data_IF_696738239599
#
_entry.id   IF_696738239599
#
_cell.length_a   1.000
_cell.length_b   1.000
_cell.length_c   1.000
_cell.angle_alpha   90.00
_cell.angle_beta   90.00
_cell.angle_gamma   90.00
#
_symmetry.space_group_name_H-M   'P 1'
#
loop_
_entity.id
_entity.type
_entity.pdbx_description
1 polymer ?
#
# COMPACT_ATOMS: atom_id res chain seq x y z
N UNK A 1 5.77 40.44 -1.29
CA UNK A 1 5.97 38.87 -1.90
C UNK A 1 7.44 38.51 -0.98
N UNK A 2 6.63 36.95 0.22
CA UNK A 2 6.89 36.69 1.00
C UNK A 2 7.89 35.57 0.42
N UNK A 3 9.10 35.31 0.29
CA UNK A 3 9.63 34.10 0.26
C UNK A 3 10.48 33.36 0.90
N UNK A 4 9.04 32.21 1.66
CA UNK A 4 9.40 31.62 2.59
C UNK A 4 10.55 30.36 2.34
N UNK A 5 11.52 30.45 2.63
CA UNK A 5 13.04 29.58 2.66
C UNK A 5 12.93 28.11 3.46
N UNK A 6 12.67 27.54 2.48
CA UNK A 6 12.39 25.98 3.26
C UNK A 6 14.08 25.30 3.71
N UNK A 7 14.17 25.09 4.26
CA UNK A 7 15.66 24.04 4.57
C UNK A 7 15.88 23.30 3.73
N UNK A 8 14.80 22.32 3.84
CA UNK A 8 14.94 21.10 3.21
C UNK A 8 13.40 20.77 2.31
N UNK A 9 13.77 19.91 0.98
CA UNK A 9 12.81 19.74 0.61
C UNK A 9 13.12 18.12 -0.18
N UNK A 10 11.39 17.91 0.20
CA UNK A 10 11.64 16.11 0.07
C UNK A 10 10.41 16.21 -1.84
N UNK A 11 11.45 14.98 -2.15
CA UNK A 11 10.99 14.48 -3.67
C UNK A 11 10.08 13.76 -3.32
N UNK A 12 9.12 13.50 -4.28
CA UNK A 12 7.89 12.74 -4.42
C UNK A 12 7.55 12.18 -6.09
N UNK A 13 7.85 11.02 -5.85
CA UNK A 13 7.56 10.71 -7.43
C UNK A 13 6.59 9.85 -7.94
N UNK A 14 5.68 10.44 -8.82
CA UNK A 14 4.85 9.78 -8.53
C UNK A 14 4.33 9.48 -10.53
N UNK A 15 4.09 8.05 -10.18
CA UNK A 15 3.17 8.27 -12.18
C UNK A 15 2.06 6.58 -12.09
N UNK A 16 1.50 7.18 -13.01
CA UNK A 16 0.51 6.31 -13.54
C UNK A 16 0.67 5.47 -14.74
N UNK A 17 -0.10 4.18 -14.70
CA UNK A 17 0.00 3.03 -15.55
C UNK A 17 -1.48 2.94 -16.33
N UNK A 18 -2.00 2.38 -17.24
CA UNK A 18 -2.90 1.77 -16.91
C UNK A 18 -3.67 1.23 -16.01
N UNK A 19 -2.75 -0.06 -16.33
CA UNK A 19 -3.04 -0.90 -14.61
C UNK A 19 -2.68 -0.79 -13.17
N UNK A 20 -2.20 0.24 -13.03
CA UNK A 20 -1.66 0.64 -11.82
C UNK A 20 -0.92 1.84 -11.66
N UNK A 21 -0.69 2.19 -10.54
CA UNK A 21 0.33 3.70 -9.91
C UNK A 21 1.38 3.41 -9.25
N UNK A 22 2.17 4.09 -8.92
CA UNK A 22 3.30 3.86 -8.13
C UNK A 22 3.82 5.39 -7.83
N UNK A 23 4.61 5.66 -6.66
CA UNK A 23 5.07 6.85 -5.73
C UNK A 23 5.91 6.21 -4.89
N UNK A 24 6.84 7.15 -4.81
CA UNK A 24 8.39 6.83 -4.35
C UNK A 24 8.59 8.20 -3.68
N UNK A 25 9.40 7.89 -2.19
CA UNK A 25 9.75 8.95 -1.37
C UNK A 25 10.58 8.69 -0.61
N UNK A 26 11.86 9.36 0.08
CA UNK A 26 12.46 8.81 1.46
C UNK A 26 12.63 7.29 0.90
N UNK A 27 13.47 6.80 -0.12
CA UNK A 27 13.55 4.98 -0.19
C UNK A 27 13.05 4.45 -0.06
N UNK A 28 11.48 4.82 0.15
CA UNK A 28 10.34 4.14 -0.03
C UNK A 28 9.49 3.90 -1.24
N UNK A 29 9.04 2.87 -1.62
CA UNK A 29 8.31 2.61 -2.65
C UNK A 29 6.78 2.61 -2.41
N UNK A 30 6.23 2.58 -3.18
CA UNK A 30 4.47 2.41 -3.20
C UNK A 30 3.70 2.06 -4.35
N UNK A 31 2.80 1.17 -4.48
CA UNK A 31 2.77 0.87 -5.51
C UNK A 31 1.21 0.52 -5.58
N UNK A 32 0.04 0.30 -6.67
CA UNK A 32 -1.23 -0.29 -6.52
C UNK A 32 -1.51 -0.72 -7.94
N UNK A 33 -3.30 -1.18 -7.53
CA UNK A 33 -3.54 -1.38 -8.64
C UNK A 33 -4.48 -0.46 -8.74
N UNK A 34 -5.58 -0.09 -9.92
CA UNK A 34 -6.51 0.92 -9.83
C UNK A 34 -7.87 -0.32 -9.86
N UNK A 35 -8.68 0.64 -9.06
CA UNK A 35 -10.09 -0.28 -8.51
C UNK A 35 -10.22 0.10 -9.49
N UNK A 36 -11.96 -0.95 -10.16
CA UNK A 36 -12.33 -1.14 -11.35
C UNK A 36 -12.94 -0.50 -11.88
N UNK A 37 -13.70 0.60 -11.12
CA UNK A 37 -13.73 2.16 -11.41
C UNK A 37 -12.79 2.89 -11.83
N UNK A 38 -11.76 2.64 -11.18
CA UNK A 38 -10.70 3.80 -11.43
C UNK A 38 -9.93 3.57 -12.83
N UNK A 39 -9.88 1.90 -13.34
CA UNK A 39 -9.38 1.39 -14.54
C UNK A 39 -9.74 2.32 -15.51
N UNK A 40 -11.44 2.84 -15.65
CA UNK A 40 -11.37 2.93 -17.04
C UNK A 40 -11.19 4.54 -17.19
N UNK A 41 -10.96 5.33 -16.43
CA UNK A 41 -10.25 6.55 -16.09
C UNK A 41 -8.97 7.07 -17.00
N UNK A 42 -9.13 8.36 -17.79
CA UNK A 42 -7.92 8.50 -18.81
C UNK A 42 -6.79 8.92 -17.89
N UNK A 43 -5.71 8.76 -19.00
CA UNK A 43 -4.34 8.68 -18.38
C UNK A 43 -4.39 9.60 -17.37
N UNK A 44 -4.52 11.38 -17.48
CA UNK A 44 -4.21 12.48 -17.47
C UNK A 44 -5.13 12.33 -16.21
N UNK A 45 -5.93 12.03 -15.71
CA UNK A 45 -6.75 11.85 -14.31
C UNK A 45 -6.25 10.81 -13.63
N UNK A 46 -5.60 10.29 -14.03
CA UNK A 46 -5.02 8.64 -13.09
C UNK A 46 -3.72 9.43 -12.49
N UNK A 47 -2.86 10.45 -13.45
CA UNK A 47 -1.74 10.86 -12.96
C UNK A 47 -2.19 11.64 -11.70
N UNK A 48 -3.10 12.55 -12.02
CA UNK A 48 -3.21 13.62 -10.84
C UNK A 48 -3.99 12.72 -9.66
N UNK A 49 -4.65 11.78 -10.11
CA UNK A 49 -5.15 10.73 -8.77
C UNK A 49 -4.24 10.25 -8.28
N UNK A 50 -2.83 9.64 -8.82
CA UNK A 50 -1.92 9.22 -8.20
C UNK A 50 -1.00 10.38 -7.30
N UNK A 51 -1.25 11.66 -7.71
CA UNK A 51 -0.85 12.73 -6.76
C UNK A 51 -1.67 13.20 -5.36
N UNK A 52 -2.75 12.77 -5.69
CA UNK A 52 -4.07 12.92 -4.73
C UNK A 52 -3.53 11.74 -3.26
N UNK A 53 -3.24 10.04 -4.04
CA UNK A 53 -3.01 8.99 -3.58
C UNK A 53 -1.49 9.94 -2.68
N UNK A 54 -0.54 9.89 -3.54
CA UNK A 54 0.50 10.35 -2.45
C UNK A 54 0.49 11.22 -1.62
N UNK A 55 -0.32 12.56 -1.24
CA UNK A 55 -0.51 13.60 -0.46
C UNK A 55 -1.29 12.46 1.16
N UNK A 56 -2.29 11.87 0.72
CA UNK A 56 -2.94 11.32 1.83
C UNK A 56 -1.83 9.77 2.67
N UNK A 57 -1.00 9.06 1.77
CA UNK A 57 -0.17 8.64 1.93
C UNK A 57 1.14 9.59 2.92
N UNK A 58 1.54 10.50 2.21
CA UNK A 58 2.26 11.48 2.97
C UNK A 58 1.86 11.40 4.53
N UNK A 59 0.37 12.15 4.77
CA UNK A 59 -0.12 12.15 5.68
C UNK A 59 -0.16 11.38 7.04
N UNK A 60 -0.13 9.51 6.04
CA UNK A 60 -0.29 9.22 7.37
C UNK A 60 0.98 8.42 7.92
N UNK A 61 2.23 8.54 6.97
CA UNK A 61 3.65 8.32 7.22
C UNK A 61 4.33 9.44 7.87
N UNK A 62 3.97 10.52 7.63
CA UNK A 62 5.19 11.64 7.86
C UNK A 62 4.45 12.77 8.76
N UNK A 63 3.10 12.45 9.16
CA UNK A 63 2.21 13.73 9.85
C UNK A 63 3.04 14.62 10.73
N UNK A 64 3.99 14.10 10.94
CA UNK A 64 4.90 14.93 12.30
C UNK A 64 5.74 16.05 11.86
N UNK A 65 6.03 16.06 10.55
CA UNK A 65 6.83 17.15 9.43
C UNK A 65 5.64 18.24 8.66
N UNK A 66 4.46 17.69 8.37
CA UNK A 66 4.29 18.51 7.66
C UNK A 66 3.71 19.95 8.12
N UNK A 67 3.88 21.02 7.38
CA UNK A 67 3.98 22.22 7.63
C UNK A 67 5.03 22.76 7.72
N UNK A 68 6.39 21.77 7.84
CA UNK A 68 7.90 21.97 7.70
C UNK A 68 8.89 22.05 6.51
N UNK A 69 8.03 21.21 5.98
CA UNK A 69 8.81 20.92 4.81
C UNK A 69 8.40 21.35 3.56
N UNK A 70 9.06 21.76 2.25
CA UNK A 70 8.42 22.04 1.17
C UNK A 70 8.46 20.21 0.89
N UNK A 71 7.14 19.72 -0.41
CA UNK A 71 7.06 18.99 -0.91
C UNK A 71 7.41 19.14 -2.40
N UNK A 72 8.15 18.49 -3.43
CA UNK A 72 8.43 18.35 -4.66
C UNK A 72 7.68 17.42 -5.40
N UNK A 73 6.85 17.03 -6.05
CA UNK A 73 6.35 16.54 -6.76
C UNK A 73 7.16 16.43 -8.53
N UNK A 74 7.68 15.40 -8.77
CA UNK A 74 8.29 14.80 -9.66
C UNK A 74 7.52 14.39 -10.55
N UNK A 75 6.92 14.55 -12.19
CA UNK A 75 5.85 14.33 -12.70
C UNK A 75 6.51 13.90 -14.09
N UNK A 76 6.07 13.05 -15.04
CA UNK A 76 6.36 12.87 -15.77
C UNK A 76 5.19 13.19 -17.30
N UNK A 77 4.31 13.26 -16.52
CA UNK A 77 2.85 13.96 -17.52
C UNK A 77 3.11 15.20 -17.65
N UNK A 78 2.94 15.90 -18.58
CA UNK A 78 3.28 17.56 -18.57
C UNK A 78 2.00 18.34 -18.77
N UNK A 79 0.63 17.53 -18.91
CA UNK A 79 -0.34 17.75 -18.69
C UNK A 79 -0.78 17.88 -17.46
N UNK A 80 -0.45 16.87 -16.55
CA UNK A 80 -0.82 17.13 -14.85
C UNK A 80 -0.18 18.14 -14.05
N UNK A 81 0.92 19.08 -14.61
CA UNK A 81 2.22 20.17 -13.93
C UNK A 81 1.27 21.49 -14.17
N UNK A 82 0.48 22.03 -15.29
CA UNK A 82 -0.40 22.85 -15.02
C UNK A 82 -1.63 23.18 -13.65
N UNK A 83 -2.56 21.91 -14.17
CA UNK A 83 -2.94 21.78 -12.62
C UNK A 83 -2.81 21.80 -11.70
N UNK A 84 -1.96 21.28 -11.37
CA UNK A 84 -0.88 21.47 -9.77
C UNK A 84 -0.94 22.88 -9.96
N UNK A 85 0.35 23.68 -10.52
CA UNK A 85 0.74 25.00 -10.26
C UNK A 85 -0.04 25.77 -10.33
N UNK A 86 -1.24 26.01 -11.05
CA UNK A 86 -1.96 26.54 -11.68
C UNK A 86 -3.58 26.93 -10.57
N UNK A 87 -3.54 25.91 -9.52
CA UNK A 87 -4.67 25.72 -9.02
C UNK A 87 -6.13 24.85 -9.95
N UNK A 88 -5.35 24.13 -10.76
CA UNK A 88 -6.67 23.40 -12.01
C UNK A 88 -6.35 24.10 -13.22
N UNK A 89 -7.43 24.18 -13.97
CA UNK A 89 -7.37 24.31 -15.51
C UNK A 89 -8.60 24.39 -16.22
N UNK A 90 -8.89 24.86 -17.57
CA UNK A 90 -9.87 25.12 -17.76
C UNK A 90 -10.45 24.12 -18.90
N UNK A 91 -10.02 22.97 -19.31
CA UNK A 91 -10.07 22.31 -20.12
C UNK A 91 -11.09 21.03 -19.88
N UNK A 92 -11.21 20.43 -18.04
CA UNK A 92 -11.75 19.59 -18.10
C UNK A 92 -12.20 19.84 -16.65
N UNK A 93 -13.37 19.70 -16.34
CA UNK A 93 -14.21 19.90 -15.46
C UNK A 93 -14.01 18.63 -13.78
N UNK A 94 -13.44 17.11 -14.58
CA UNK A 94 -13.17 16.05 -13.84
C UNK A 94 -11.49 16.81 -13.03
N UNK A 95 -10.87 17.14 -14.22
CA UNK A 95 -9.23 16.88 -13.49
C UNK A 95 -9.29 18.76 -13.13
N UNK A 96 -9.76 19.39 -12.87
CA UNK A 96 -10.09 20.60 -12.23
C UNK A 96 -11.16 20.11 -10.78
N UNK A 97 -11.65 18.95 -10.69
CA UNK A 97 -12.77 19.34 -9.65
C UNK A 97 -11.68 18.49 -9.06
N UNK A 98 -10.56 17.08 -9.09
CA UNK A 98 -9.83 16.54 -8.32
C UNK A 98 -8.54 17.36 -8.12
N UNK A 99 -7.80 18.37 -9.21
CA UNK A 99 -6.99 19.41 -8.66
C UNK A 99 -7.56 20.46 -7.61
N UNK A 100 -8.62 21.33 -7.42
CA UNK A 100 -9.05 21.41 -6.34
C UNK A 100 -9.09 20.63 -4.74
N UNK A 101 -9.96 19.23 -5.05
CA UNK A 101 -10.13 18.23 -3.80
C UNK A 101 -8.00 18.62 -3.47
N UNK A 102 -6.97 18.18 -3.96
CA UNK A 102 -5.71 18.29 -3.79
C UNK A 102 -5.49 19.12 -3.34
N UNK A 103 -5.90 20.54 -3.47
CA UNK A 103 -4.98 22.21 -3.13
C UNK A 103 -5.97 22.32 -1.91
N UNK A 104 -7.45 21.75 -1.74
CA UNK A 104 -8.46 22.02 -0.13
C UNK A 104 -7.47 20.94 0.72
N UNK A 105 -6.93 19.83 -0.03
CA UNK A 105 -6.08 18.90 1.29
C UNK A 105 -5.49 19.58 1.58
N UNK A 106 -3.95 19.85 0.28
CA UNK A 106 -2.68 21.08 1.36
C UNK A 106 -2.80 22.01 1.79
N UNK A 107 -4.01 22.86 1.71
CA UNK A 107 -4.40 24.00 2.44
C UNK A 107 -4.72 23.51 3.88
N UNK A 108 -5.64 22.53 4.10
CA UNK A 108 -5.94 21.71 5.25
C UNK A 108 -5.25 21.44 6.62
N UNK A 109 -4.08 20.75 5.68
CA UNK A 109 -2.99 19.79 5.87
C UNK A 109 -1.55 21.08 6.23
N UNK A 110 -1.23 22.36 5.82
CA UNK A 110 -0.23 22.94 5.66
C UNK A 110 0.58 22.34 5.00
N UNK A 111 0.35 22.16 3.45
CA UNK A 111 1.64 21.37 2.82
C UNK A 111 1.81 22.22 1.75
N UNK A 112 3.25 22.63 1.07
CA UNK A 112 3.40 23.27 0.42
C UNK A 112 4.22 22.22 -0.48
N UNK A 113 3.08 22.13 -1.50
CA UNK A 113 3.85 21.74 -3.04
C UNK A 113 4.01 22.78 -3.79
N UNK A 114 5.19 21.77 -4.95
CA UNK A 114 5.84 22.20 -5.79
C UNK A 114 5.75 21.11 -7.32
N UNK A 115 5.63 21.20 -8.08
CA UNK A 115 5.91 20.53 -9.00
C UNK A 115 7.26 20.83 -9.89
N UNK A 116 7.94 19.57 -10.41
CA UNK A 116 9.36 19.26 -11.28
C UNK A 116 8.83 18.29 -12.28
N UNK A 117 8.93 18.71 -13.36
CA UNK A 117 9.00 17.57 -15.03
C UNK A 117 10.19 16.95 -14.90
N UNK A 118 9.97 15.42 -14.44
CA UNK A 118 11.19 14.29 -14.98
C UNK A 118 11.00 13.71 -16.15
N UNK A 119 11.67 13.29 -16.84
CA UNK A 119 11.37 12.03 -18.08
C UNK A 119 11.17 10.92 -17.69
N UNK A 120 10.20 10.13 -18.12
CA UNK A 120 9.79 8.98 -17.85
C UNK A 120 10.62 7.69 -17.78
N UNK A 121 11.70 7.83 -18.43
CA UNK A 121 13.36 6.95 -18.35
C UNK A 121 13.53 7.23 -17.29
N UNK A 122 13.87 8.36 -16.54
CA UNK A 122 14.50 8.73 -14.66
C UNK A 122 13.19 8.67 -13.84
N UNK A 123 11.84 8.67 -14.16
CA UNK A 123 11.05 8.35 -13.04
C UNK A 123 10.81 6.94 -12.27
N UNK A 124 11.59 7.17 -11.27
CA UNK A 124 11.68 5.67 -10.30
C UNK A 124 9.70 5.18 -10.02
N UNK A 125 9.19 5.82 -10.29
CA UNK A 125 7.80 5.51 -9.89
C UNK A 125 6.91 5.13 -10.88
N UNK A 126 7.74 4.94 -12.33
CA UNK A 126 7.10 4.10 -13.72
C UNK A 126 7.01 2.37 -13.32
N UNK A 127 8.19 1.69 -12.99
CA UNK A 127 8.39 0.29 -12.76
C UNK A 127 7.47 0.06 -11.71
N UNK A 128 7.23 0.44 -10.55
CA UNK A 128 6.37 0.83 -9.72
C UNK A 128 4.97 0.77 -10.32
N UNK A 129 4.39 1.29 -10.95
CA UNK A 129 3.26 1.97 -11.50
C UNK A 129 2.92 0.71 -12.95
N UNK A 130 3.97 0.07 -13.43
CA UNK A 130 3.56 -1.47 -14.15
C UNK A 130 3.60 -2.45 -13.54
N UNK A 131 4.28 -2.51 -12.30
CA UNK A 131 4.65 -3.52 -11.27
C UNK A 131 2.91 -4.43 -11.10
N UNK A 132 2.47 -4.74 -11.92
CA UNK A 132 1.57 -5.76 -11.58
C UNK A 132 1.25 -6.86 -10.81
N UNK A 133 1.14 -6.69 -9.22
CA UNK A 133 1.33 -7.85 -8.65
C UNK A 133 -0.11 -8.83 -9.18
N UNK A 134 -0.34 -9.23 -10.28
CA UNK A 134 -1.35 -10.23 -10.25
C UNK A 134 -0.63 -11.74 -10.05
N UNK A 135 0.54 -11.69 -9.74
CA UNK A 135 0.87 -13.34 -10.00
C UNK A 135 1.02 -14.20 -8.32
N UNK A 136 0.70 -13.75 -7.37
CA UNK A 136 0.63 -14.27 -6.03
C UNK A 136 -0.18 -14.24 -5.19
N UNK A 137 -1.33 -13.75 -5.19
CA UNK A 137 -2.24 -13.44 -4.11
C UNK A 137 -3.19 -14.79 -3.93
N UNK A 138 -2.35 -15.65 -3.74
CA UNK A 138 -3.38 -16.92 -3.47
C UNK A 138 -4.60 -16.53 -1.68
N UNK A 139 -5.45 -16.95 -1.90
CA UNK A 139 -5.99 -16.72 -0.82
C UNK A 139 -6.82 -17.72 -0.83
N UNK A 140 -7.15 -17.34 1.20
CA UNK A 140 -8.03 -19.07 1.47
C UNK A 140 -9.75 -18.18 0.84
N UNK A 141 -10.10 -19.38 0.65
CA UNK A 141 -11.74 -18.77 1.10
C UNK A 141 -12.42 -18.55 2.16
N UNK A 142 -13.51 -18.13 2.18
CA UNK A 142 -14.02 -17.25 3.25
C UNK A 142 -14.24 -18.59 3.93
N UNK A 143 -14.95 -19.87 4.05
CA UNK A 143 -15.49 -20.65 4.95
C UNK A 143 -14.40 -21.76 5.09
N UNK A 144 -12.98 -21.79 4.71
CA UNK A 144 -12.07 -22.16 4.90
C UNK A 144 -11.63 -21.27 6.32
N UNK A 145 -11.50 -19.40 6.07
CA UNK A 145 -10.91 -18.82 7.19
C UNK A 145 -11.61 -18.88 8.47
N UNK A 146 -13.22 -18.90 8.15
CA UNK A 146 -14.25 -18.91 9.05
C UNK A 146 -13.88 -20.14 9.82
N UNK A 147 -13.84 -21.27 9.44
CA UNK A 147 -13.54 -22.42 10.36
C UNK A 147 -12.05 -22.59 10.97
N UNK A 148 -10.71 -21.96 10.46
CA UNK A 148 -9.75 -21.49 11.50
C UNK A 148 -10.05 -20.87 12.23
N UNK A 149 -11.34 -19.80 12.15
CA UNK A 149 -11.27 -18.89 12.69
C UNK A 149 -12.36 -18.91 14.03
N UNK A 150 -12.55 -20.21 14.13
CA UNK A 150 -13.82 -20.86 15.12
C UNK A 150 -12.67 -21.61 15.76
N UNK A 151 -11.50 -22.63 15.31
CA UNK A 151 -10.40 -22.88 16.05
C UNK A 151 -9.14 -22.31 16.51
N UNK A 152 -8.62 -21.23 16.07
CA UNK A 152 -7.72 -20.20 16.91
C UNK A 152 -7.87 -18.89 16.95
N UNK A 153 -9.03 -18.53 16.35
CA UNK A 153 -9.61 -17.35 16.34
C UNK A 153 -9.77 -16.87 18.31
N UNK A 154 -10.65 -15.33 18.21
CA UNK A 154 -11.21 -14.87 16.58
C UNK A 154 -9.69 -13.80 16.73
N UNK A 155 -9.72 -14.10 15.05
CA UNK A 155 -8.49 -13.44 14.73
C UNK A 155 -9.40 -11.55 14.40
N UNK A 156 -8.17 -11.23 14.63
CA UNK A 156 -8.70 -9.21 14.33
C UNK A 156 -8.14 -8.94 13.55
N UNK A 157 -7.18 -9.31 12.86
CA UNK A 157 -6.15 -8.63 12.07
C UNK A 157 -6.29 -9.34 10.62
N UNK A 158 -6.07 -9.08 9.51
CA UNK A 158 -5.79 -9.55 8.44
C UNK A 158 -4.61 -8.95 7.83
N UNK A 159 -3.31 -9.97 7.55
CA UNK A 159 -2.06 -9.31 7.19
C UNK A 159 -1.78 -10.06 6.27
N UNK A 160 -1.35 -8.84 4.85
CA UNK A 160 -1.18 -9.35 3.58
C UNK A 160 -2.02 -9.60 2.67
N UNK A 161 -3.32 -8.98 3.44
CA UNK A 161 -4.46 -8.83 2.18
C UNK A 161 -4.60 -7.81 1.70
N UNK A 162 -5.51 -7.63 0.68
CA UNK A 162 -5.90 -6.33 -0.17
C UNK A 162 -7.43 -6.13 -0.16
N UNK A 163 -8.27 -5.39 -0.35
CA UNK A 163 -9.40 -4.76 -0.32
C UNK A 163 -10.34 -6.20 -0.57
N UNK A 164 -9.88 -6.84 -1.75
CA UNK A 164 -10.66 -7.30 -2.64
C UNK A 164 -10.70 -9.32 -1.73
N UNK A 165 -9.66 -9.58 -1.44
CA UNK A 165 -9.15 -10.53 -0.74
C UNK A 165 -9.61 -10.94 1.37
N UNK A 166 -9.36 -9.80 1.75
CA UNK A 166 -9.44 -9.74 3.36
C UNK A 166 -10.39 -10.38 3.94
N UNK A 167 -10.20 -11.25 5.19
CA UNK A 167 -11.05 -12.16 6.03
C UNK A 167 -11.36 -10.95 7.06
N UNK A 168 -11.03 -9.91 7.02
CA UNK A 168 -11.26 -8.95 8.30
C UNK A 168 -11.33 -7.17 7.69
N UNK A 169 -12.72 -7.21 6.79
CA UNK A 169 -12.61 -5.81 6.19
C UNK A 169 -12.27 -4.56 7.07
N UNK A 170 -12.70 -4.71 8.17
CA UNK A 170 -12.69 -3.54 9.90
C UNK A 170 -11.15 -3.87 10.37
N UNK A 171 -10.24 -5.05 9.74
CA UNK A 171 -8.58 -4.15 10.34
C UNK A 171 -8.02 -5.58 9.32
N UNK A 172 -7.39 -4.53 8.22
CA UNK A 172 -6.29 -5.87 7.41
C UNK A 172 -5.12 -4.76 7.19
N UNK A 173 -4.20 -5.26 6.56
CA UNK A 173 -2.89 -4.60 6.57
C UNK A 173 -2.58 -5.33 4.41
N UNK A 174 -2.44 -4.30 4.16
CA UNK A 174 -2.18 -4.53 2.10
C UNK A 174 -1.01 -4.02 2.26
N UNK A 175 0.00 -4.47 1.32
CA UNK A 175 1.46 -3.94 0.16
C UNK A 175 0.66 -2.58 -0.12
N UNK A 176 -0.17 -2.64 -0.74
CA UNK A 176 -1.13 -1.43 -1.52
C UNK A 176 -1.31 -0.20 0.03
N UNK A 177 -1.49 0.79 -0.87
CA UNK A 177 -2.70 1.89 0.00
C UNK A 177 -3.88 1.63 -0.47
N UNK A 178 -5.03 1.54 0.78
CA UNK A 178 -6.04 1.80 0.23
C UNK A 178 -6.93 2.57 1.49
N UNK A 179 -8.31 3.36 1.17
CA UNK A 179 -8.47 4.09 2.15
C UNK A 179 -8.87 3.14 3.36
N UNK A 180 -9.45 2.14 3.60
CA UNK A 180 -9.17 1.02 4.76
C UNK A 180 -8.38 0.51 5.51
N UNK A 181 -7.47 0.42 4.63
CA UNK A 181 -6.17 -0.56 5.78
C UNK A 181 -5.84 0.07 6.62
N UNK A 182 -5.75 -0.78 7.48
CA UNK A 182 -4.82 -0.14 9.07
C UNK A 182 -3.71 0.31 8.93
N UNK A 183 -2.78 -0.55 7.63
CA UNK A 183 -1.65 -0.41 7.65
C UNK A 183 -1.17 -1.01 6.40
N UNK A 184 0.03 0.28 5.68
CA UNK A 184 0.78 0.05 4.40
C UNK A 184 1.64 -0.39 4.19
N UNK A 185 2.07 -2.51 3.97
CA UNK A 185 3.50 -2.85 3.61
C UNK A 185 3.36 -3.49 5.65
N UNK A 186 3.20 -4.27 5.61
CA UNK A 186 3.32 -5.66 6.62
C UNK A 186 4.94 -5.11 7.45
N UNK A 187 5.90 -4.96 6.87
CA UNK A 187 7.05 -5.10 7.33
C UNK A 187 7.60 -3.41 7.49
N UNK A 188 6.34 -2.50 7.52
CA UNK A 188 7.28 -1.02 7.54
C UNK A 188 7.25 -0.93 8.81
N UNK A 189 6.39 -1.48 9.98
CA UNK A 189 6.50 -1.22 11.59
C UNK A 189 6.89 -2.27 12.67
N UNK A 190 6.58 -2.17 13.81
CA UNK A 190 6.89 -3.46 14.43
C UNK A 190 5.62 -3.93 14.97
N UNK A 191 5.21 -5.47 14.76
CA UNK A 191 4.16 -6.03 15.18
C UNK A 191 3.69 -5.90 16.33
N UNK A 192 4.29 -5.84 17.20
CA UNK A 192 3.67 -5.73 18.41
C UNK A 192 3.26 -4.30 18.73
N UNK A 193 3.11 -3.66 17.79
CA UNK A 193 2.21 -2.57 18.14
C UNK A 193 0.63 -3.12 17.46
N UNK A 194 0.71 -3.98 17.21
CA UNK A 194 -1.31 -4.70 16.16
C UNK A 194 -1.39 -5.10 17.89
N UNK A 195 -2.59 -5.05 18.00
CA UNK A 195 -3.47 -5.21 19.15
C UNK A 195 -4.33 -6.31 18.71
N UNK A 196 -4.24 -8.16 19.29
CA UNK A 196 -4.70 -8.91 19.12
C UNK A 196 -3.74 -10.48 17.94
N UNK A 197 -5.28 -11.21 18.03
CA UNK A 197 -4.56 -11.98 17.20
C UNK A 197 -4.24 -11.75 15.51
N UNK A 198 -3.18 -12.20 15.20
CA UNK A 198 -3.06 -11.95 13.50
C UNK A 198 -3.48 -13.21 12.81
N UNK A 199 -4.06 -12.93 11.83
CA UNK A 199 -3.83 -13.99 10.59
C UNK A 199 -3.08 -13.67 9.43
N UNK A 200 -2.56 -14.60 9.17
CA UNK A 200 -1.14 -14.60 7.74
C UNK A 200 -1.48 -15.35 6.41
N UNK A 201 -1.87 -14.85 5.63
CA UNK A 201 -1.66 -15.57 4.07
C UNK A 201 -1.11 -14.26 3.14
N UNK A 202 0.32 -15.16 3.15
CA UNK A 202 1.11 -13.77 2.90
C UNK A 202 1.67 -14.76 1.03
N UNK A 203 2.54 -14.12 0.26
CA UNK A 203 3.39 -14.17 -0.62
C UNK A 203 4.52 -15.26 0.03
N UNK A 204 4.54 -16.43 -0.53
CA UNK A 204 5.36 -17.74 -0.40
C UNK A 204 6.71 -17.11 -0.04
N UNK A 205 7.28 -15.92 -1.12
CA UNK A 205 8.40 -15.91 -0.79
C UNK A 205 8.66 -15.23 0.21
N UNK A 206 7.74 -14.65 1.32
CA UNK A 206 8.02 -13.37 2.34
C UNK A 206 8.12 -14.58 3.77
N UNK A 207 7.87 -15.76 3.49
CA UNK A 207 7.32 -16.91 4.72
C UNK A 207 9.11 -16.59 5.75
N UNK A 208 10.25 -16.65 5.25
CA UNK A 208 10.94 -16.74 6.17
C UNK A 208 11.25 -15.64 6.69
N UNK A 209 10.83 -14.68 6.51
CA UNK A 209 11.01 -13.25 6.70
C UNK A 209 9.86 -12.89 8.08
N UNK A 210 8.97 -13.65 7.46
CA UNK A 210 7.66 -13.40 8.67
C UNK A 210 7.38 -14.39 9.78
N UNK A 211 8.59 -15.37 9.18
CA UNK A 211 8.88 -16.15 10.77
C UNK A 211 10.23 -15.39 11.91
N UNK A 212 10.89 -14.91 10.94
CA UNK A 212 11.73 -13.77 11.86
C UNK A 212 11.06 -12.76 12.57
N UNK A 213 9.76 -12.63 12.23
CA UNK A 213 8.89 -11.24 12.87
C UNK A 213 8.15 -12.16 14.39
N UNK A 214 7.68 -13.22 13.54
CA UNK A 214 6.75 -13.62 14.77
C UNK A 214 7.88 -14.37 16.16
N UNK A 215 9.26 -14.75 15.65
CA UNK A 215 9.78 -15.12 17.02
C UNK A 215 9.79 -13.99 18.18
N UNK A 216 9.51 -12.88 17.34
CA UNK A 216 9.89 -11.29 18.24
C UNK A 216 8.23 -11.16 19.05
N UNK A 217 7.23 -11.81 18.17
CA UNK A 217 5.76 -11.53 18.55
C UNK A 217 5.61 -12.05 19.83
N UNK A 218 4.67 -10.87 20.70
CA UNK A 218 4.08 -12.15 22.10
C UNK A 218 2.63 -12.21 21.88
N UNK A 219 1.99 -11.83 21.01
CA UNK A 219 0.97 -12.34 20.74
C UNK A 219 0.61 -13.74 19.53
N UNK A 220 -0.61 -14.40 19.85
CA UNK A 220 -0.73 -15.54 18.72
C UNK A 220 -1.06 -15.26 17.71
N UNK A 221 -0.64 -16.25 16.59
CA UNK A 221 -0.71 -15.62 15.11
C UNK A 221 -0.85 -16.92 14.26
N UNK A 222 -1.55 -16.98 13.50
CA UNK A 222 -1.64 -17.99 12.43
C UNK A 222 -1.34 -17.74 11.28
N UNK A 223 -0.17 -18.62 10.93
CA UNK A 223 0.48 -18.24 9.30
C UNK A 223 0.03 -19.42 8.60
N UNK A 224 -0.93 -19.06 7.70
CA UNK A 224 -1.20 -19.93 6.17
C UNK A 224 0.09 -20.16 5.35
N UNK A 225 0.87 -21.60 4.95
CA UNK A 225 2.01 -21.46 3.93
C UNK A 225 1.58 -22.72 3.54
N UNK A 226 2.36 -22.77 2.15
CA UNK A 226 2.76 -23.90 1.29
C UNK A 226 3.03 -25.19 2.08
N UNK A 227 2.57 -26.10 2.18
CA UNK A 227 3.02 -27.65 2.61
C UNK A 227 4.49 -27.83 1.84
N UNK A 228 5.58 -27.05 2.10
CA UNK A 228 6.83 -27.66 1.27
C UNK A 228 8.14 -27.90 2.38
N UNK A 229 7.88 -29.27 2.47
CA UNK A 229 8.96 -30.27 3.60
C UNK A 229 10.48 -29.61 3.68
N UNK A 230 11.14 -29.61 2.06
CA UNK A 230 12.22 -29.03 1.63
C UNK A 230 12.54 -27.57 1.74
N UNK A 231 11.54 -26.50 1.94
CA UNK A 231 12.15 -25.00 2.10
C UNK A 231 12.68 -24.90 3.12
N UNK A 232 13.16 -23.72 3.20
CA UNK A 232 14.76 -23.64 4.13
C UNK A 232 14.32 -23.15 5.34
N UNK A 233 12.63 -22.73 5.33
CA UNK A 233 12.21 -21.87 6.30
C UNK A 233 11.11 -23.10 6.69
N UNK A 234 10.62 -24.10 6.72
CA UNK A 234 10.06 -25.43 7.53
C UNK A 234 10.95 -25.52 8.42
N UNK A 235 12.05 -26.29 8.74
CA UNK A 235 11.67 -26.61 10.43
C UNK A 235 11.81 -25.44 10.98
N UNK A 236 12.44 -24.13 10.44
CA UNK A 236 11.50 -22.90 11.74
C UNK A 236 10.31 -22.47 12.09
N UNK A 237 9.50 -22.91 11.11
CA UNK A 237 7.70 -22.73 11.04
C UNK A 237 7.43 -23.56 11.95
N UNK A 238 7.81 -25.36 11.53
CA UNK A 238 7.32 -26.38 12.69
C UNK A 238 7.77 -25.86 14.37
N UNK A 239 9.20 -25.46 14.47
CA UNK A 239 10.17 -25.15 16.11
C UNK A 239 9.20 -23.75 16.55
N UNK A 240 8.50 -22.94 15.88
CA UNK A 240 7.90 -21.93 15.83
C UNK A 240 5.93 -22.11 16.37
N UNK A 241 5.60 -23.65 15.81
CA UNK A 241 4.38 -23.83 15.83
C UNK A 241 4.17 -24.18 17.50
N UNK A 242 3.19 -23.54 17.62
CA UNK A 242 2.71 -23.36 19.21
C UNK A 242 1.30 -24.79 19.47
N UNK A 243 1.27 -25.45 18.27
CA UNK A 243 -0.31 -26.86 17.97
C UNK A 243 0.41 -27.17 16.33
N UNK A 244 0.40 -28.71 16.20
CA UNK A 244 0.39 -28.81 15.66
C UNK A 244 -0.14 -28.49 14.47
N UNK A 245 0.52 -28.36 12.74
CA UNK A 245 0.06 -27.74 11.44
C UNK A 245 -1.54 -28.09 11.02
N UNK A 246 -2.05 -27.92 10.43
CA UNK A 246 -3.58 -28.75 9.92
C UNK A 246 -2.89 -28.13 8.44
N UNK A 247 -3.05 -29.75 8.27
CA UNK A 247 -2.89 -29.49 6.35
C UNK A 247 -4.31 -29.28 5.82
N UNK A 248 -4.16 -28.05 4.99
CA UNK A 248 -5.52 -28.06 4.48
C UNK A 248 -5.49 -29.23 3.17
N UNK A 249 -6.39 -29.47 2.81
CA UNK A 249 -7.05 -29.76 1.33
C UNK A 249 -6.76 -29.03 -0.15
N UNK A 250 -6.20 -29.19 -0.94
CA UNK A 250 -6.61 -28.75 -2.40
C UNK A 250 -7.63 -28.02 -2.61
N UNK A 251 -8.97 -28.64 -2.21
CA UNK A 251 -10.54 -28.24 -2.49
C UNK A 251 -11.08 -27.45 -1.30
N UNK A 252 -10.24 -26.94 -0.16
CA UNK A 252 -10.66 -26.01 0.80
C UNK A 252 -9.64 -24.68 0.22
N UNK A 253 -9.00 -24.53 -0.88
CA UNK A 253 -8.35 -23.23 -1.08
C UNK A 253 -8.41 -22.80 -2.68
N UNK A 254 -9.45 -23.46 -3.17
CA UNK A 254 -9.61 -23.00 -4.47
C UNK A 254 -10.99 -22.72 -4.73
N UNK A 255 -11.13 -20.87 -5.33
CA UNK A 255 -11.47 -21.07 -6.69
C UNK A 255 -11.37 -19.57 -7.17
#
# INVERSE_FOLDING_TARGET
MFKVRWDTTVQIFTDASNDGWGIVFDDHFYSGQWATEEKHLHINHKELQVVHKALLLLHRTHHQHLGQLQYQLCIDNITAIPYINKFGGTCSLELNTLAMRIWQYCFQHNIYLSTLYIPSKYNPADAPSRQLHDEIEWYVPQPTFDWLNTLWGPHTIDLFASPQNTKIPSAFVSYNYHPNVLWVNAFSRPWCQLSGRLYLAPPWNLILRILQRLQQLPQPATLITLNWPFASWYPLALHLAQRDPIILQQDQLLD
#
